data_IF_338239614362
#
_entry.id   IF_338239614362
#
_cell.length_a   1.000
_cell.length_b   1.000
_cell.length_c   1.000
_cell.angle_alpha   90.00
_cell.angle_beta   90.00
_cell.angle_gamma   90.00
#
_symmetry.space_group_name_H-M   'P 1'
#
loop_
_entity.id
_entity.type
_entity.pdbx_description
1 polymer ?
#
# COMPACT_ATOMS: atom_id res chain seq x y z
N UNK A 1 4.47 -43.96 -10.98
CA UNK A 1 3.97 -42.59 -11.04
C UNK A 1 4.60 -41.52 -10.23
N UNK A 2 6.06 -40.85 -10.49
CA UNK A 2 6.19 -39.71 -9.51
C UNK A 2 5.37 -38.73 -9.11
N UNK A 3 5.34 -38.64 -7.89
CA UNK A 3 4.60 -37.17 -7.36
C UNK A 3 5.31 -36.18 -7.66
N UNK A 4 5.23 -34.83 -8.48
CA UNK A 4 5.53 -34.20 -8.73
C UNK A 4 5.28 -32.80 -8.15
N UNK A 5 6.07 -32.99 -6.97
CA UNK A 5 5.71 -31.64 -5.80
C UNK A 5 6.16 -29.94 -6.77
N UNK A 6 5.22 -29.54 -7.49
CA UNK A 6 5.39 -28.14 -7.55
C UNK A 6 4.84 -27.08 -6.40
N UNK A 7 6.23 -26.62 -6.40
CA UNK A 7 5.72 -25.37 -5.32
C UNK A 7 4.69 -24.50 -6.55
N UNK A 8 3.94 -24.37 -6.18
CA UNK A 8 2.81 -23.01 -6.55
C UNK A 8 3.63 -22.00 -6.40
N UNK A 9 4.36 -21.32 -6.31
CA UNK A 9 4.97 -20.20 -6.79
C UNK A 9 4.22 -19.31 -7.47
N UNK A 10 3.04 -18.66 -6.59
CA UNK A 10 1.76 -18.10 -7.24
C UNK A 10 2.78 -17.11 -8.19
N UNK A 11 2.89 -17.07 -9.55
CA UNK A 11 2.73 -15.73 -10.24
C UNK A 11 2.59 -14.61 -9.57
N UNK A 12 3.13 -13.46 -9.36
CA UNK A 12 2.52 -12.40 -8.31
C UNK A 12 2.03 -11.67 -9.97
N UNK A 13 0.51 -12.28 -10.44
CA UNK A 13 0.58 -11.54 -11.45
C UNK A 13 -0.30 -10.37 -10.85
N UNK A 14 0.36 -9.42 -11.22
CA UNK A 14 0.38 -7.90 -10.81
C UNK A 14 -0.99 -7.54 -11.37
N UNK A 15 -2.38 -8.24 -11.15
CA UNK A 15 -3.50 -7.90 -11.50
C UNK A 15 -3.88 -6.62 -11.32
N UNK A 16 -3.76 -5.61 -11.98
CA UNK A 16 -4.47 -3.98 -11.25
C UNK A 16 -6.09 -4.43 -10.86
N UNK A 17 -6.67 -5.44 -11.32
CA UNK A 17 -7.95 -4.77 -11.30
C UNK A 17 -8.44 -5.75 -10.42
N UNK A 18 -8.14 -6.94 -9.38
CA UNK A 18 -8.37 -7.48 -8.56
C UNK A 18 -7.90 -7.29 -7.12
N UNK A 19 -7.11 -6.85 -6.75
CA UNK A 19 -6.75 -5.98 -5.45
C UNK A 19 -6.34 -4.67 -4.92
N UNK A 20 -7.22 -4.08 -4.46
CA UNK A 20 -7.18 -2.50 -4.52
C UNK A 20 -6.37 -1.60 -4.65
N UNK A 21 -6.29 -0.04 -5.08
CA UNK A 21 -5.60 0.72 -5.24
C UNK A 21 -4.67 0.44 -4.26
N UNK A 22 -3.41 0.72 -4.52
CA UNK A 22 -2.17 0.76 -3.39
C UNK A 22 -1.86 2.44 -3.24
N UNK A 23 -1.56 3.02 -2.48
CA UNK A 23 -0.80 4.66 -2.38
C UNK A 23 0.41 4.77 -1.66
N UNK A 24 1.26 5.12 -1.81
CA UNK A 24 2.85 5.78 -0.79
C UNK A 24 2.78 7.05 -0.77
N UNK A 25 2.71 7.24 0.92
CA UNK A 25 3.10 8.48 1.35
C UNK A 25 4.05 8.53 2.08
N UNK A 26 5.15 9.15 1.08
CA UNK A 26 6.62 9.51 1.49
C UNK A 26 6.21 10.69 2.45
N UNK A 27 6.76 10.43 4.35
CA UNK A 27 7.06 11.22 4.93
C UNK A 27 8.38 11.91 4.86
N UNK A 28 8.47 13.26 4.54
CA UNK A 28 9.86 13.76 4.41
C UNK A 28 10.16 14.78 5.82
N UNK A 29 11.20 15.04 6.34
CA UNK A 29 11.08 15.59 7.48
C UNK A 29 10.28 17.28 7.43
N UNK A 30 10.15 17.34 8.89
CA UNK A 30 9.12 18.34 8.86
C UNK A 30 7.52 18.14 8.34
N UNK A 31 7.58 17.12 7.71
CA UNK A 31 6.07 17.39 6.77
C UNK A 31 5.03 17.24 7.85
N UNK A 32 3.79 17.77 7.07
CA UNK A 32 2.69 18.31 8.73
C UNK A 32 2.24 17.12 8.31
N UNK A 33 1.80 16.43 9.74
CA UNK A 33 0.99 15.72 9.82
C UNK A 33 -0.05 15.69 9.91
N UNK A 34 -1.21 16.74 10.12
CA UNK A 34 -2.48 17.24 9.68
C UNK A 34 -2.44 17.08 8.23
N UNK A 35 -1.92 17.42 7.23
CA UNK A 35 -2.19 17.31 5.86
C UNK A 35 -1.99 15.54 5.71
N UNK A 36 -1.26 14.58 5.93
CA UNK A 36 -1.17 13.15 6.22
C UNK A 36 -2.77 12.69 6.51
N UNK A 37 -3.06 13.55 7.52
CA UNK A 37 -4.43 13.07 8.10
C UNK A 37 -5.84 13.27 7.17
N UNK A 38 -5.30 14.40 6.40
CA UNK A 38 -6.61 14.63 5.55
C UNK A 38 -6.67 13.91 4.27
N UNK A 39 -5.26 13.48 3.79
CA UNK A 39 -5.35 12.74 2.52
C UNK A 39 -6.20 11.00 3.27
N UNK A 40 -5.79 10.68 3.96
CA UNK A 40 -6.29 9.24 5.37
C UNK A 40 -7.72 9.07 5.23
N UNK A 41 -7.88 10.40 5.73
CA UNK A 41 -9.50 10.28 5.73
C UNK A 41 -10.42 10.62 4.20
N UNK A 42 -9.81 11.08 3.40
CA UNK A 42 -10.06 11.21 1.96
C UNK A 42 -10.48 9.21 1.47
N UNK A 43 -9.55 8.34 1.69
CA UNK A 43 -9.37 7.52 1.17
C UNK A 43 -10.04 6.45 1.92
N UNK A 44 -10.12 6.72 3.58
CA UNK A 44 -10.99 5.79 4.13
C UNK A 44 -12.61 6.53 3.84
N UNK A 45 -13.04 7.84 3.82
CA UNK A 45 -14.24 7.79 3.10
C UNK A 45 -14.66 7.20 1.83
N UNK A 46 -13.43 7.02 1.20
CA UNK A 46 -13.54 6.83 -0.17
C UNK A 46 -13.84 5.23 -0.33
N UNK A 47 -13.49 4.39 0.49
CA UNK A 47 -13.49 3.15 0.88
C UNK A 47 -14.80 2.70 1.34
N UNK A 48 -15.20 3.33 2.68
CA UNK A 48 -16.74 4.00 3.22
C UNK A 48 -17.81 3.76 1.87
N UNK A 49 -17.29 4.62 1.26
CA UNK A 49 -18.51 4.63 0.11
C UNK A 49 -18.54 3.38 -0.73
N UNK A 50 -17.28 2.73 -1.02
CA UNK A 50 -17.64 1.54 -2.25
C UNK A 50 -17.94 0.39 -1.35
N UNK A 51 -17.96 0.48 0.14
CA UNK A 51 -18.66 -0.68 0.89
C UNK A 51 -17.72 -1.68 0.53
N UNK A 52 -16.18 -1.67 0.53
CA UNK A 52 -14.93 -1.92 0.29
C UNK A 52 -13.40 -1.57 0.72
N UNK A 53 -12.80 -2.40 0.82
CA UNK A 53 -11.15 -1.72 0.82
C UNK A 53 -10.80 -1.96 -0.15
N UNK A 54 -11.42 -0.71 -1.10
CA UNK A 54 -10.34 -0.94 -2.25
C UNK A 54 -9.05 -0.11 -2.73
N UNK A 55 -8.77 1.34 -1.36
CA UNK A 55 -7.90 1.92 -1.41
C UNK A 55 -7.42 1.62 0.03
N UNK A 56 -6.36 1.00 -0.49
CA UNK A 56 -5.37 0.83 0.25
C UNK A 56 -3.79 2.11 0.78
N UNK A 57 -2.95 2.05 1.81
CA UNK A 57 -2.11 2.91 1.87
C UNK A 57 -1.00 2.24 2.53
N UNK A 58 0.22 2.61 2.49
CA UNK A 58 1.39 2.78 2.72
C UNK A 58 2.06 3.91 3.16
N UNK A 59 2.72 3.97 4.73
CA UNK A 59 3.48 4.94 5.38
C UNK A 59 4.52 4.70 5.17
N UNK A 60 5.64 5.31 4.05
CA UNK A 60 7.05 5.18 3.90
C UNK A 60 7.47 6.62 4.68
N UNK A 61 8.68 6.65 5.77
CA UNK A 61 9.72 7.31 6.06
C UNK A 61 10.82 7.64 5.15
N UNK A 62 11.45 8.62 5.16
CA UNK A 62 12.79 8.61 4.55
C UNK A 62 13.66 8.41 5.86
N UNK A 63 13.92 7.42 6.04
CA UNK A 63 14.79 6.91 7.14
C UNK A 63 16.36 7.88 6.71
N UNK A 64 16.87 8.63 7.46
CA UNK A 64 17.92 9.76 7.31
C UNK A 64 18.97 9.17 7.24
N UNK A 65 19.73 7.96 6.83
CA UNK A 65 20.80 7.19 6.78
C UNK A 65 22.29 8.31 6.27
N UNK A 66 22.55 8.94 7.42
CA UNK A 66 23.19 9.80 7.58
C UNK A 66 24.85 8.83 7.64
N UNK A 67 25.49 9.05 6.19
CA UNK A 67 26.87 8.09 6.11
C UNK A 67 27.73 9.14 6.58
N UNK A 68 28.23 9.23 7.79
CA UNK A 68 29.72 9.43 8.42
C UNK A 68 30.47 9.25 7.81
#
# INVERSE_FOLDING_TARGET
>A
MPNLTVPSERPVTNDPIHGGRQFGFLLVDKFSMFSLAAAIDTFRSANRLLGHDFYGWTTVSASHKNRD
#
